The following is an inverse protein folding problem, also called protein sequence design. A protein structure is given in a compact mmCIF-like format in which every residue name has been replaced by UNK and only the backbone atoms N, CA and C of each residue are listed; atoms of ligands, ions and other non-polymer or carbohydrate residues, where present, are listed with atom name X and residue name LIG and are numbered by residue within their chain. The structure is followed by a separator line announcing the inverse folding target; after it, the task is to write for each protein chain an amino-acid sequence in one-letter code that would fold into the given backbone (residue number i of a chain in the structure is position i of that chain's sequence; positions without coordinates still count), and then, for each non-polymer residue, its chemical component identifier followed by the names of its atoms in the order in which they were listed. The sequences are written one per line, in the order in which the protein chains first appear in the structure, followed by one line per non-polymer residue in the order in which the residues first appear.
data_IF_389670154861
#
_entry.id   IF_389670154861
#
_cell.length_a   1.000
_cell.length_b   1.000
_cell.length_c   1.000
_cell.angle_alpha   90.00
_cell.angle_beta   90.00
_cell.angle_gamma   90.00
#
_symmetry.space_group_name_H-M   'P 1'
#
loop_
_entity.id
_entity.type
_entity.pdbx_description
1 polymer ?
#
# COMPACT_ATOMS: atom_id res chain seq x y z
N UNK A 1 4.57 -2.29 1.65
CA UNK A 1 5.88 -2.16 1.33
C UNK A 1 6.95 -3.32 0.99
N UNK A 2 7.39 -4.13 1.84
CA UNK A 2 7.91 -5.13 2.51
C UNK A 2 7.73 -6.16 1.65
N UNK A 3 6.87 -6.76 0.95
CA UNK A 3 6.59 -8.22 0.17
C UNK A 3 6.51 -7.17 -1.57
N UNK A 4 6.55 -6.22 -1.49
CA UNK A 4 6.59 -5.35 -2.72
C UNK A 4 7.79 -5.41 -3.08
N UNK A 5 9.34 -5.11 -2.37
CA UNK A 5 10.25 -5.43 -2.62
C UNK A 5 10.31 -6.53 -3.44
N UNK A 6 10.16 -7.65 -2.62
CA UNK A 6 10.78 -9.04 -3.39
C UNK A 6 9.78 -9.30 -4.75
N UNK A 7 8.52 -8.57 -4.60
CA UNK A 7 8.00 -8.41 -6.23
C UNK A 7 8.90 -7.87 -7.17
N UNK A 8 9.15 -6.76 -6.70
CA UNK A 8 10.34 -5.70 -7.45
C UNK A 8 11.71 -6.03 -8.19
N UNK A 9 12.04 -6.94 -7.18
CA UNK A 9 13.29 -8.20 -7.50
C UNK A 9 13.04 -8.76 -8.42
N UNK A 10 11.73 -9.47 -8.34
CA UNK A 10 11.16 -10.73 -9.01
C UNK A 10 10.94 -10.57 -10.64
N UNK A 11 10.56 -9.82 -10.79
CA UNK A 11 9.62 -9.12 -11.72
C UNK A 11 11.07 -8.56 -12.72
N UNK A 12 11.93 -7.71 -11.61
CA UNK A 12 13.12 -7.09 -12.58
C UNK A 12 13.98 -8.13 -13.15
N UNK A 13 13.94 -9.17 -12.02
CA UNK A 13 15.31 -10.29 -12.84
C UNK A 13 14.19 -11.26 -14.11
N UNK A 14 12.90 -11.51 -13.78
CA UNK A 14 11.69 -12.14 -14.77
C UNK A 14 11.66 -10.93 -16.32
N UNK A 15 11.91 -9.67 -15.89
CA UNK A 15 11.80 -9.28 -17.34
C UNK A 15 13.29 -9.27 -18.16
N UNK A 16 14.44 -8.70 -17.04
CA UNK A 16 15.16 -8.87 -17.78
C UNK A 16 16.11 -10.56 -18.62
N UNK A 17 15.53 -11.62 -17.57
CA UNK A 17 15.51 -12.70 -18.76
C UNK A 17 14.61 -12.94 -19.51
N UNK A 18 14.07 -12.63 -19.75
CA UNK A 18 12.44 -12.41 -21.01
C UNK A 18 11.54 -12.85 -20.61
N UNK A 19 11.67 -13.69 -19.30
CA UNK A 19 10.76 -14.86 -18.76
C UNK A 19 9.51 -13.74 -18.51
N UNK A 20 8.57 -12.71 -19.91
CA UNK A 20 7.30 -12.36 -19.47
C UNK A 20 6.39 -12.62 -18.63
N UNK A 21 6.21 -13.84 -18.98
CA UNK A 21 4.50 -14.42 -18.52
C UNK A 21 4.59 -14.67 -16.89
N UNK A 22 6.04 -14.73 -16.29
CA UNK A 22 6.46 -15.30 -14.75
C UNK A 22 5.81 -13.73 -14.22
N UNK A 23 5.83 -12.50 -14.34
CA UNK A 23 5.41 -11.32 -14.20
C UNK A 23 3.88 -11.42 -13.58
N UNK A 24 3.10 -11.57 -14.64
CA UNK A 24 1.57 -11.60 -14.47
C UNK A 24 1.63 -12.82 -13.32
N UNK A 25 2.29 -13.98 -13.08
CA UNK A 25 1.82 -14.82 -11.73
C UNK A 25 2.75 -14.23 -10.49
N UNK A 26 4.09 -13.56 -10.61
CA UNK A 26 4.67 -13.10 -9.38
C UNK A 26 3.55 -11.83 -8.98
N UNK A 27 2.60 -11.17 -9.37
CA UNK A 27 2.12 -10.05 -8.84
C UNK A 27 0.51 -10.58 -8.48
N UNK A 28 -0.18 -11.68 -9.11
CA UNK A 28 -1.09 -12.56 -8.53
C UNK A 28 -0.90 -13.14 -6.98
N UNK A 29 0.35 -13.68 -7.29
CA UNK A 29 1.26 -14.96 -5.97
C UNK A 29 0.83 -13.84 -4.55
N UNK A 30 1.70 -12.07 -4.98
CA UNK A 30 2.05 -11.11 -4.30
C UNK A 30 0.53 -10.74 -3.66
N UNK A 31 -0.26 -10.58 -4.45
CA UNK A 31 -1.47 -10.04 -4.27
C UNK A 31 -2.59 -11.14 -3.23
N UNK A 32 -2.82 -12.33 -3.39
CA UNK A 32 -3.29 -13.61 -3.29
C UNK A 32 -2.40 -13.13 -1.41
N UNK A 33 -1.05 -13.17 -1.07
CA UNK A 33 -0.30 -13.36 0.24
C UNK A 33 -0.40 -11.76 0.96
N UNK A 34 -0.62 -10.97 0.54
CA UNK A 34 -0.79 -9.56 1.26
C UNK A 34 -2.06 -9.19 1.71
N UNK A 35 -3.15 -9.70 0.21
CA UNK A 35 -4.51 -9.74 1.03
C UNK A 35 -4.77 -11.14 2.27
N UNK A 36 -3.89 -11.80 2.21
CA UNK A 36 -4.13 -12.92 3.36
C UNK A 36 -3.28 -12.15 4.56
N UNK A 37 -2.22 -11.18 4.23
CA UNK A 37 -1.48 -10.95 5.59
C UNK A 37 -2.65 -9.72 5.95
N UNK A 38 -3.25 -8.83 5.12
CA UNK A 38 -4.17 -8.26 5.42
C UNK A 38 -5.48 -8.12 6.30
N UNK A 39 -5.66 -9.71 6.57
CA UNK A 39 -6.34 -10.36 7.83
C UNK A 39 -6.42 -9.73 9.06
N UNK A 40 -5.27 -10.55 9.74
CA UNK A 40 -4.76 -10.08 10.64
C UNK A 40 -4.68 -8.79 10.81
N UNK A 41 -3.99 -7.76 10.04
CA UNK A 41 -4.15 -6.23 10.31
C UNK A 41 -5.32 -5.96 10.39
N UNK A 42 -6.40 -6.18 9.71
CA UNK A 42 -7.80 -5.71 10.01
C UNK A 42 -8.00 -6.34 11.49
N UNK A 43 -8.16 -7.50 12.01
CA UNK A 43 -8.62 -7.60 13.59
C UNK A 43 -7.92 -6.22 14.15
N UNK A 44 -6.29 -6.04 13.69
CA UNK A 44 -5.86 -4.92 15.12
C UNK A 44 -6.52 -3.60 14.58
N UNK A 45 -7.20 -3.39 13.52
CA UNK A 45 -7.78 -2.19 13.05
C UNK A 45 -9.23 -2.26 13.84
N UNK A 46 -9.45 -3.80 14.22
CA UNK A 46 -10.68 -3.39 14.61
C UNK A 46 -10.49 -3.31 16.63
N UNK A 47 -9.73 -3.66 16.87
CA UNK A 47 -9.43 -3.46 17.83
C UNK A 47 -8.60 -2.12 18.48
N UNK A 48 -8.20 -1.11 17.28
CA UNK A 48 -7.50 -0.05 17.49
C UNK A 48 -8.50 0.80 18.75
N UNK A 49 -9.24 0.88 19.10
CA UNK A 49 -10.07 1.80 20.23
C UNK A 49 -8.81 1.32 21.71
N UNK A 50 -9.16 -0.32 22.16
CA UNK A 50 -8.66 -0.53 22.41
C UNK A 50 -7.42 -0.71 23.26
N UNK A 51 -7.05 -0.91 21.55
CA UNK A 51 -5.19 -0.67 21.83
C UNK A 51 -4.53 0.30 22.18
N UNK A 52 -5.22 1.76 21.85
CA UNK A 52 -4.99 2.85 21.99
C UNK A 52 -5.06 3.32 23.55
N UNK A 53 -6.04 3.05 23.92
CA UNK A 53 -6.41 3.15 25.73
C UNK A 53 -5.22 2.15 26.64
N UNK A 54 -5.42 1.44 25.87
CA UNK A 54 -3.63 0.16 26.54
C UNK A 54 -2.68 1.30 26.75
N UNK A 55 -2.70 1.86 25.60
CA UNK A 55 -1.38 2.74 25.19
C UNK A 55 -1.66 3.82 25.84
N UNK A 56 -2.43 4.11 26.90
CA UNK A 56 -2.44 5.36 27.53
C UNK A 56 -3.23 7.05 27.06
N UNK A 57 -4.04 6.75 25.74
CA UNK A 57 -4.39 7.35 25.06
C UNK A 57 -5.95 7.56 25.77
N UNK A 58 -6.36 9.31 25.87
CA UNK A 58 -7.35 9.84 26.32
C UNK A 58 -8.76 8.64 25.73
N UNK A 59 -10.04 8.78 26.12
CA UNK A 59 -10.92 8.05 25.72
C UNK A 59 -11.88 8.69 24.47
N UNK A 60 -11.70 9.86 24.42
CA UNK A 60 -12.11 11.00 23.27
C UNK A 60 -10.84 10.61 22.12
N UNK A 61 -9.76 10.66 22.20
CA UNK A 61 -8.98 10.45 21.20
C UNK A 61 -8.97 8.94 20.60
N UNK A 62 -9.03 8.09 21.11
CA UNK A 62 -8.93 6.63 21.10
C UNK A 62 -10.38 6.31 20.50
N UNK A 63 -11.11 7.12 20.98
CA UNK A 63 -12.96 6.96 20.11
C UNK A 63 -12.68 7.46 18.82
N UNK A 64 -12.44 8.68 18.63
CA UNK A 64 -12.25 9.23 17.16
C UNK A 64 -11.34 9.05 15.94
N UNK A 65 -9.79 8.10 16.57
CA UNK A 65 -9.44 7.38 15.64
C UNK A 65 -9.84 6.64 15.45
N UNK A 66 -10.49 5.33 16.28
CA UNK A 66 -11.10 3.96 16.03
C UNK A 66 -12.25 4.50 14.66
N UNK A 67 -12.93 5.36 14.85
CA UNK A 67 -13.98 5.68 14.03
C UNK A 67 -12.89 5.69 12.52
N UNK A 68 -12.02 6.40 12.49
CA UNK A 68 -11.09 6.84 11.74
C UNK A 68 -10.67 5.36 10.70
N UNK A 69 -9.75 4.78 11.58
CA UNK A 69 -9.47 3.62 11.35
C UNK A 69 -10.21 2.49 10.79
N UNK A 70 -11.21 2.07 11.34
CA UNK A 70 -12.84 1.33 11.09
C UNK A 70 -12.89 1.85 9.47
N UNK A 71 -12.82 2.57 9.23
CA UNK A 71 -13.05 3.66 7.25
C UNK A 71 -11.84 3.09 6.78
N UNK A 72 -10.78 2.95 7.02
CA UNK A 72 -9.62 2.53 6.42
C UNK A 72 -9.70 0.95 6.39
N UNK A 73 -10.27 0.30 7.06
CA UNK A 73 -10.08 -1.09 6.84
C UNK A 73 -9.86 -1.51 5.13
N UNK A 74 -11.22 -0.69 4.22
CA UNK A 74 -11.06 -1.74 3.04
C UNK A 74 -9.63 -0.85 1.95
N UNK A 75 -9.20 -0.10 2.63
CA UNK A 75 -7.83 0.44 2.12
C UNK A 75 -6.74 -0.49 2.34
N UNK A 76 -6.50 -1.14 3.32
CA UNK A 76 -5.87 -2.47 3.52
C UNK A 76 -5.90 -3.29 2.49
N UNK A 77 -6.75 -4.15 2.11
CA UNK A 77 -6.87 -4.74 0.53
C UNK A 77 -6.69 -3.83 -0.56
N UNK A 78 -6.70 -2.64 -0.86
CA UNK A 78 -7.06 -1.92 -2.09
C UNK A 78 -5.18 -1.67 -1.96
N UNK A 79 -4.29 -1.74 -0.94
CA UNK A 79 -2.83 -1.67 -0.59
C UNK A 79 -2.14 -3.03 -1.06
N UNK A 80 -3.12 -4.11 -0.61
CA UNK A 80 -2.58 -5.47 -0.74
C UNK A 80 -2.49 -5.93 -2.31
N UNK A 81 -3.34 -5.31 -3.14
CA UNK A 81 -3.50 -5.12 -4.71
C UNK A 81 -2.49 -4.14 -5.26
N UNK A 82 -2.51 -3.05 -4.44
CA UNK A 82 -1.91 -1.72 -5.56
C UNK A 82 -0.68 -1.93 -5.47
N UNK A 83 -0.22 -3.00 -3.97
CA UNK A 83 1.49 -2.46 -4.26
C UNK A 83 2.17 -3.63 -4.67
N UNK A 84 1.69 -4.84 -5.13
CA UNK A 84 2.03 -5.54 -6.93
C UNK A 84 1.80 -5.16 -7.89
N UNK A 85 0.76 -4.76 -8.17
CA UNK A 85 0.49 -3.89 -9.35
C UNK A 85 1.44 -2.21 -9.95
N UNK A 86 1.87 -1.82 -8.43
CA UNK A 86 2.94 -0.84 -9.01
C UNK A 86 4.33 -1.25 -9.65
N UNK A 87 4.73 -2.57 -8.68
CA UNK A 87 6.11 -3.31 -9.03
C UNK A 87 5.64 -3.79 -10.22
N UNK A 88 4.75 -4.45 -10.96
CA UNK A 88 4.56 -5.56 -12.02
C UNK A 88 5.10 -4.06 -13.39
N UNK A 89 4.04 -2.93 -12.84
CA UNK A 89 4.35 -1.64 -14.23
C UNK A 89 5.47 -1.12 -13.91
N UNK A 90 6.28 -0.95 -12.68
CA UNK A 90 7.25 -0.17 -12.73
C UNK A 90 8.86 -1.30 -13.46
N UNK A 91 8.39 -2.26 -13.17
CA UNK A 91 9.58 -3.40 -13.63
C UNK A 91 8.95 -3.71 -15.44
N UNK A 92 8.37 -3.32 -15.93
CA UNK A 92 8.13 -2.63 -17.04
C UNK A 92 8.52 -1.13 -17.71
N UNK A 93 8.92 -0.50 -16.92
CA UNK A 93 9.11 0.74 -17.09
C UNK A 93 7.65 1.60 -17.27
N UNK A 94 6.46 1.61 -17.48
CA UNK A 94 5.04 1.75 -17.46
C UNK A 94 4.87 2.47 -15.86
N UNK A 95 5.74 3.43 -15.57
CA UNK A 95 5.05 4.67 -14.39
C UNK A 95 4.31 5.78 -15.01
N UNK A 96 4.00 6.16 -16.32
CA UNK A 96 3.51 7.13 -16.56
C UNK A 96 2.10 7.10 -16.60
N UNK A 97 1.47 5.82 -16.48
CA UNK A 97 0.11 5.90 -16.77
C UNK A 97 -0.28 5.83 -15.20
N UNK A 98 0.43 5.18 -14.34
CA UNK A 98 0.44 5.25 -13.19
C UNK A 98 0.32 6.32 -11.99
N UNK A 99 1.33 7.33 -12.67
CA UNK A 99 1.14 8.55 -12.32
C UNK A 99 0.03 9.55 -12.77
N UNK A 100 -0.33 9.66 -14.17
CA UNK A 100 -1.98 10.19 -14.59
C UNK A 100 -2.97 9.45 -13.76
N UNK A 101 -3.17 8.30 -13.34
CA UNK A 101 -4.29 7.61 -12.76
C UNK A 101 -4.26 8.11 -11.08
N UNK A 102 -3.31 8.47 -10.78
CA UNK A 102 -3.33 8.97 -9.05
C UNK A 102 -3.41 10.04 -9.35
N UNK A 103 -3.14 11.06 -10.06
CA UNK A 103 -2.91 12.56 -10.32
C UNK A 103 -4.71 13.01 -10.69
N UNK A 104 -5.29 12.06 -11.53
CA UNK A 104 -7.17 11.92 -11.85
C UNK A 104 -8.25 11.55 -10.84
N UNK A 105 -7.35 10.60 -9.97
CA UNK A 105 -7.46 10.20 -8.75
C UNK A 105 -7.94 10.85 -7.83
N UNK A 106 -6.82 11.89 -7.38
CA UNK A 106 -6.09 13.04 -6.25
C UNK A 106 -7.75 14.20 -6.65
N UNK A 107 -7.91 14.18 -7.48
CA UNK A 107 -8.97 15.00 -8.23
C UNK A 107 -9.73 15.07 -7.61
N UNK A 108 -10.54 13.53 -7.79
CA UNK A 108 -11.60 13.22 -7.73
C UNK A 108 -11.70 12.59 -5.75
N UNK A 109 -11.17 12.96 -5.13
CA UNK A 109 -10.43 12.40 -4.00
C UNK A 109 -11.30 13.93 -3.32
N UNK A 110 -10.34 14.87 -3.42
CA UNK A 110 -10.68 16.39 -3.17
C UNK A 110 -12.10 16.40 -3.61
N UNK A 111 -12.67 16.52 -4.07
CA UNK A 111 -14.35 16.65 -4.23
C UNK A 111 -15.11 15.73 -3.63
N UNK A 112 -14.74 14.36 -3.74
CA UNK A 112 -15.39 13.40 -2.81
C UNK A 112 -15.52 13.78 -1.17
N UNK A 113 -13.93 13.87 -1.05
CA UNK A 113 -13.60 13.90 0.26
C UNK A 113 -14.82 15.45 1.13
N UNK A 114 -14.81 16.84 0.17
CA UNK A 114 -15.48 17.80 0.65
C UNK A 114 -16.94 18.06 0.84
N UNK A 115 -17.42 16.52 -0.40
CA UNK A 115 -18.71 16.57 -0.62
C UNK A 115 -19.55 15.59 1.02
N UNK A 116 -18.64 14.37 1.01
CA UNK A 116 -18.42 13.85 2.52
C UNK A 116 -18.41 14.17 3.69
N UNK A 117 -17.76 14.89 3.94
CA UNK A 117 -17.31 15.88 5.24
C UNK A 117 -18.01 16.91 5.35
N UNK A 118 -18.31 18.03 4.22
CA UNK A 118 -18.81 19.45 4.19
C UNK A 118 -20.35 19.52 4.20
N UNK A 119 -21.31 18.47 3.14
CA UNK A 119 -21.94 18.31 2.45
C UNK A 119 -23.00 17.52 3.14
N UNK A 120 -22.44 16.29 3.48
CA UNK A 120 -23.41 14.49 4.15
C UNK A 120 -22.67 14.93 5.42
N UNK A 121 -22.46 15.69 6.08
CA UNK A 121 -21.65 15.91 7.84
C UNK A 121 -21.08 14.13 8.10
N UNK A 122 -20.39 13.08 7.15
CA UNK A 122 -20.04 11.97 8.02
C UNK A 122 -19.11 12.33 8.72
N UNK A 123 -18.16 13.35 8.47
CA UNK A 123 -17.00 13.94 9.68
C UNK A 123 -15.80 12.78 9.27
N UNK A 124 -15.35 11.98 10.09
CA UNK A 124 -13.91 11.15 10.49
C UNK A 124 -14.29 9.84 9.56
N UNK A 125 -15.27 9.39 9.75
CA UNK A 125 -15.89 7.64 8.89
C UNK A 125 -15.74 8.23 7.71
N UNK A 126 -16.85 9.44 7.08
CA UNK A 126 -16.79 9.64 5.64
C UNK A 126 -15.31 10.03 4.98
N UNK A 127 -14.52 11.03 5.85
CA UNK A 127 -12.81 11.11 5.39
C UNK A 127 -12.13 9.94 4.87
N UNK A 128 -11.95 8.86 6.11
CA UNK A 128 -11.94 7.52 5.87
C UNK A 128 -11.86 6.91 4.63
N UNK A 129 -13.47 6.46 4.86
CA UNK A 129 -14.17 5.75 3.69
C UNK A 129 -14.04 6.23 2.05
N UNK A 130 -14.00 7.59 1.92
CA UNK A 130 -13.59 8.35 1.06
C UNK A 130 -12.15 8.00 0.26
N UNK A 131 -11.09 8.21 1.42
CA UNK A 131 -9.44 7.90 0.89
C UNK A 131 -9.41 6.42 0.40
N UNK A 132 -10.57 5.68 1.34
CA UNK A 132 -10.67 3.78 1.13
C UNK A 132 -11.08 3.85 -0.57
N UNK A 133 -11.97 4.44 -0.79
CA UNK A 133 -12.26 4.38 -2.38
C UNK A 133 -11.73 5.13 -2.85
N UNK A 134 -10.56 5.87 -2.75
CA UNK A 134 -9.92 6.61 -4.15
C UNK A 134 -8.65 5.51 -4.41
N UNK A 135 -8.53 5.01 -3.39
CA UNK A 135 -7.29 3.66 -3.36
C UNK A 135 -8.04 2.78 -4.10
N UNK A 136 -9.09 2.49 -4.04
CA UNK A 136 -9.90 1.12 -5.01
C UNK A 136 -10.21 1.85 -6.20
N UNK A 137 -10.47 3.23 -6.67
CA UNK A 137 -10.40 3.50 -7.92
C UNK A 137 -8.64 3.38 -8.59
N UNK A 138 -7.88 3.65 -7.82
CA UNK A 138 -6.51 3.40 -8.20
C UNK A 138 -6.22 2.43 -8.73
N UNK A 139 -6.31 0.88 -7.99
CA UNK A 139 -6.48 -0.25 -8.54
C UNK A 139 -6.93 -0.38 -9.39
N UNK A 140 -8.74 -0.37 -9.96
CA UNK A 140 -9.17 -0.36 -10.48
C UNK A 140 -8.94 -0.11 -11.59
N UNK A 141 -8.50 1.41 -11.60
CA UNK A 141 -8.04 1.87 -12.95
C UNK A 141 -6.63 1.21 -13.86
N UNK A 142 -5.80 1.08 -12.55
CA UNK A 142 -4.61 0.42 -12.82
C UNK A 142 -5.03 -1.42 -13.68
N UNK A 143 -5.36 -1.69 -12.60
CA UNK A 143 -5.68 -3.27 -13.26
C UNK A 143 -6.66 -3.27 -14.74
N UNK A 144 -7.60 -2.10 -15.29
CA UNK A 144 -8.12 -2.35 -16.17
C UNK A 144 -7.03 -2.15 -17.43
N UNK A 145 -5.92 -0.85 -17.21
CA UNK A 145 -5.16 -0.58 -18.21
C UNK A 145 -3.89 -1.64 -18.03
N UNK A 146 -3.91 -2.62 -17.11
CA UNK A 146 -3.07 -3.79 -17.72
C UNK A 146 -3.69 -4.89 -18.28
N UNK A 147 -5.10 -4.91 -18.62
CA UNK A 147 -5.72 -5.78 -18.71
C UNK A 147 -6.50 -5.73 -20.50
N UNK A 148 -6.13 -4.08 -20.44
CA UNK A 148 -6.55 -3.61 -22.19
C UNK A 148 -5.01 -2.97 -22.75
N UNK A 149 -4.02 -2.82 -22.32
CA UNK A 149 -2.99 -2.06 -22.52
C UNK A 149 -2.00 -2.87 -23.53
N UNK A 150 -1.80 -2.24 -24.89
CA UNK A 150 -0.89 -3.14 -25.37
C UNK A 150 0.46 -3.82 -25.35
N UNK A 151 1.03 -2.97 -23.98
CA UNK A 151 2.00 -2.74 -23.75
C UNK A 151 2.36 -4.15 -22.47
N UNK A 152 0.92 -4.58 -21.90
CA UNK A 152 1.58 -4.95 -20.55
C UNK A 152 1.10 -6.52 -21.51
N UNK A 153 0.24 -6.68 -22.67
CA UNK A 153 -0.26 -8.00 -23.10
C UNK A 153 0.50 -9.07 -23.30
N UNK A 154 2.52 -9.21 -23.19
CA UNK A 154 3.16 -10.32 -23.03
C UNK A 154 3.04 -10.68 -21.77
N UNK A 155 3.09 -9.93 -20.96
CA UNK A 155 3.31 -9.78 -19.49
C UNK A 155 2.07 -10.12 -18.44
N UNK A 156 0.81 -9.93 -18.73
CA UNK A 156 -0.19 -10.21 -18.23
C UNK A 156 -1.07 -11.33 -19.44
N UNK A 157 -1.11 -12.91 -19.01
CA UNK A 157 -1.88 -13.54 -19.84
C UNK A 157 -3.23 -14.19 -19.11
N UNK A 158 -3.54 -13.20 -17.90
CA UNK A 158 -5.21 -13.60 -17.37
C UNK A 158 -4.70 -14.18 -16.21
N UNK A 159 -5.60 -14.86 -15.44
CA UNK A 159 -4.97 -15.11 -14.09
C UNK A 159 -4.82 -16.60 -14.34
N UNK A 160 -4.26 -17.25 -13.31
CA UNK A 160 -3.30 -18.59 -13.77
C UNK A 160 -3.54 -19.34 -12.08
N UNK A 161 -3.64 -20.62 -12.28
CA UNK A 161 -3.70 -21.42 -11.05
C UNK A 161 -2.13 -21.53 -10.67
N UNK A 162 -1.04 -20.98 -10.86
CA UNK A 162 0.19 -20.95 -10.90
C UNK A 162 0.58 -20.06 -9.90
N UNK A 163 -0.47 -19.06 -9.69
CA UNK A 163 -0.15 -17.86 -8.45
C UNK A 163 -0.31 -19.01 -7.18
N UNK A 164 -0.87 -19.54 -7.00
CA UNK A 164 -1.22 -20.76 -5.93
C UNK A 164 0.32 -21.49 -5.51
N UNK A 165 0.99 -21.97 -6.33
CA UNK A 165 1.95 -22.39 -5.86
C UNK A 165 3.48 -21.79 -6.00
N UNK A 166 4.09 -22.21 -4.99
CA UNK A 166 5.18 -22.34 -4.13
C UNK A 166 4.79 -20.71 -3.43
N UNK A 167 3.97 -20.95 -2.87
CA UNK A 167 3.55 -19.63 -1.80
C UNK A 167 4.39 -19.44 -0.71
N UNK A 168 4.97 -21.02 -0.18
CA UNK A 168 5.92 -20.84 1.37
C UNK A 168 6.75 -20.17 1.02
N UNK A 169 7.76 -20.26 -0.65
CA UNK A 169 8.92 -20.14 -0.79
C UNK A 169 9.29 -18.95 -0.99
N UNK A 170 7.78 -17.89 -1.66
CA UNK A 170 7.42 -16.70 -2.30
C UNK A 170 7.55 -15.40 -0.84
N UNK A 171 6.71 -16.46 0.31
CA UNK A 171 6.27 -16.05 1.45
C UNK A 171 7.94 -15.97 2.26
N UNK A 172 8.48 -16.58 2.50
CA UNK A 172 10.15 -16.65 3.11
C UNK A 172 10.72 -15.35 2.54
N UNK A 173 10.95 -15.26 0.83
CA UNK A 173 11.47 -14.15 0.30
C UNK A 173 10.99 -12.62 0.71
N UNK A 174 8.97 -12.65 0.54
CA UNK A 174 8.73 -11.35 0.97
C UNK A 174 8.81 -10.86 2.45
N UNK A 175 9.19 -11.40 3.54
CA UNK A 175 9.00 -11.61 4.80
C UNK A 175 10.73 -11.09 4.82
N UNK A 176 11.26 -11.45 4.60
CA UNK A 176 12.66 -11.20 4.86
C UNK A 176 13.10 -10.18 3.83
N UNK A 177 12.21 -9.45 2.95
CA UNK A 177 12.63 -8.15 2.73
C UNK A 177 11.78 -7.28 3.23
N UNK A 178 10.43 -7.58 4.21
CA UNK A 178 9.58 -7.10 4.74
C UNK A 178 10.20 -6.69 5.93
N UNK A 179 10.87 -7.40 6.96
CA UNK A 179 11.79 -7.33 8.13
C UNK A 179 12.81 -6.27 7.75
N UNK A 180 13.83 -6.56 6.59
CA UNK A 180 14.85 -5.32 6.08
C UNK A 180 14.07 -4.10 6.06
N UNK A 181 12.73 -3.72 5.35
CA UNK A 181 12.80 -2.22 5.02
C UNK A 181 12.01 -1.79 6.44
N UNK A 182 11.26 -2.86 6.98
CA UNK A 182 10.61 -2.25 8.63
C UNK A 182 12.18 -1.34 9.78
N UNK A 183 12.90 -2.26 9.49
CA UNK A 183 14.31 -1.66 10.19
C UNK A 183 14.92 -0.43 9.51
N UNK A 184 14.76 -0.63 8.24
CA UNK A 184 15.19 0.46 7.83
C UNK A 184 14.76 1.58 8.33
N UNK A 185 13.01 1.71 8.43
CA UNK A 185 11.91 2.81 8.74
C UNK A 185 12.23 3.09 10.04
N UNK A 186 12.63 1.97 10.57
CA UNK A 186 12.22 2.35 12.31
C UNK A 186 13.56 2.98 12.48
N UNK A 187 14.79 2.75 12.17
CA UNK A 187 15.76 3.40 11.85
C UNK A 187 16.16 4.97 11.80
N UNK A 188 15.07 5.70 10.59
CA UNK A 188 15.01 5.94 10.19
C UNK A 188 14.34 7.39 10.88
N UNK A 189 12.93 6.51 11.62
CA UNK A 189 11.91 7.03 12.64
C UNK A 189 13.03 7.50 13.90
N UNK A 190 14.09 6.39 14.26
CA UNK A 190 14.54 6.75 15.54
C UNK A 190 15.55 8.13 15.47
N UNK A 191 15.86 7.99 14.18
CA UNK A 191 17.02 9.18 13.92
C UNK A 191 16.59 10.74 14.01
N UNK A 192 15.29 10.83 13.26
CA UNK A 192 14.37 11.73 13.19
C UNK A 192 13.72 11.93 14.90
N UNK A 193 13.34 11.31 15.47
CA UNK A 193 13.17 11.43 17.00
C UNK A 193 14.36 11.91 17.80
N UNK A 194 15.34 11.20 17.56
CA UNK A 194 16.71 11.43 18.25
C UNK A 194 17.19 13.30 17.79
N UNK A 195 17.28 13.23 16.41
CA UNK A 195 17.41 14.91 16.11
C UNK A 195 16.43 15.67 16.29
N UNK A 196 14.86 15.38 16.50
CA UNK A 196 13.82 16.31 17.51
C UNK A 196 14.19 16.41 18.93
N UNK A 197 15.56 15.92 18.84
CA UNK A 197 15.45 16.18 20.82
C UNK A 197 16.64 16.97 20.84
N UNK A 198 17.33 16.92 19.68
CA UNK A 198 18.52 18.36 19.80
C UNK A 198 18.23 19.72 20.15
N UNK A 199 19.43 20.33 20.54
CA UNK A 199 19.52 21.80 21.23
C UNK A 199 18.93 22.60 19.95
N UNK A 200 19.08 22.12 18.63
CA UNK A 200 18.88 23.08 17.25
C UNK A 200 18.13 22.20 16.01
N UNK A 201 16.94 21.50 16.71
CA UNK A 201 16.04 20.71 16.45
C UNK A 201 15.64 20.63 14.72
N UNK A 202 15.54 22.19 14.42
CA UNK A 202 15.35 22.19 12.91
C UNK A 202 16.39 22.30 11.87
N UNK A 203 17.24 22.47 12.75
CA UNK A 203 18.97 22.18 11.39
C UNK A 203 18.81 20.93 11.31
N UNK A 204 18.94 20.20 11.91
CA UNK A 204 19.06 18.63 12.26
C UNK A 204 18.12 17.65 11.25
N UNK A 205 17.15 18.17 11.64
CA UNK A 205 16.16 17.37 11.06
C UNK A 205 15.48 18.31 9.29
N UNK A 206 16.29 19.39 9.14
CA UNK A 206 16.52 19.50 7.77
C UNK A 206 17.88 18.59 7.01
N UNK A 207 18.69 18.78 7.81
CA UNK A 207 19.73 17.72 7.42
C UNK A 207 19.82 16.11 6.71
N UNK A 208 18.38 15.63 8.03
CA UNK A 208 18.10 14.51 7.51
C UNK A 208 17.00 14.14 6.47
N UNK A 209 17.00 14.72 5.94
CA UNK A 209 15.42 15.17 4.63
C UNK A 209 16.49 15.10 3.59
N UNK A 210 17.61 15.43 3.36
CA UNK A 210 18.41 15.85 1.67
C UNK A 210 18.92 14.01 1.46
#
# INVERSE_FOLDING_TARGET
MGMGSAVETLCGQAFGAKKYEMLGIYVQRSAILLTLTGIPLTVIYVFSKQILLFLGESTAIAAAASVFVMGLIPQIFAYAINFPIQKFMQAQSLVAPSAIISASTLLVHLLLSWLAVYKMGLGLLGASLVLSLSWWIIVIAQFVYIVTSPNCKRTWTGFSIKAFSGLCGFLKLSTASAVMLCLETWYFQILVLLAGLLKNAEIELDSLSI
#
